data_IF_285027567826
#
_entry.id   IF_285027567826
#
_cell.length_a   1.000
_cell.length_b   1.000
_cell.length_c   1.000
_cell.angle_alpha   90.00
_cell.angle_beta   90.00
_cell.angle_gamma   90.00
#
_symmetry.space_group_name_H-M   'P 1'
#
loop_
_entity.id
_entity.type
_entity.pdbx_description
1 polymer ?
#
# COMPACT_ATOMS: atom_id res chain seq x y z
N UNK A 1 20.80 -16.18 5.73
CA UNK A 1 19.62 -15.64 5.95
C UNK A 1 18.21 -16.32 6.06
N UNK A 2 18.27 -17.05 7.70
CA UNK A 2 17.21 -18.08 7.56
C UNK A 2 15.72 -17.41 7.21
N UNK A 3 15.26 -17.97 5.73
CA UNK A 3 14.02 -17.76 5.74
C UNK A 3 13.25 -18.62 6.39
N UNK A 4 11.98 -17.58 7.00
CA UNK A 4 11.70 -18.61 7.65
C UNK A 4 10.22 -19.61 7.31
N UNK A 5 10.31 -20.61 7.65
CA UNK A 5 9.73 -21.77 7.36
C UNK A 5 7.90 -21.46 6.75
N UNK A 6 7.11 -20.29 6.99
CA UNK A 6 6.20 -20.24 7.09
C UNK A 6 5.61 -18.43 6.60
N UNK A 7 6.80 -18.21 5.32
CA UNK A 7 5.86 -17.27 5.01
C UNK A 7 4.63 -17.78 3.80
N UNK A 8 3.42 -16.70 4.21
CA UNK A 8 2.31 -17.15 3.66
C UNK A 8 2.64 -16.36 2.19
N UNK A 9 2.44 -17.32 1.25
CA UNK A 9 2.14 -16.35 -0.24
C UNK A 9 0.90 -15.51 -0.49
N UNK A 10 -0.11 -15.54 0.07
CA UNK A 10 -1.27 -15.11 0.20
C UNK A 10 -2.15 -14.74 1.79
N UNK A 11 -2.54 -13.88 1.97
CA UNK A 11 -2.98 -12.96 1.13
C UNK A 11 -1.58 -11.67 1.12
N UNK A 12 -1.61 -11.34 -0.34
CA UNK A 12 -1.04 -9.91 -0.46
C UNK A 12 -1.39 -8.60 0.03
N UNK A 13 -0.20 -8.26 1.31
CA UNK A 13 -0.33 -7.13 1.63
C UNK A 13 0.27 -5.76 1.27
N UNK A 14 -0.70 -4.72 1.28
CA UNK A 14 -0.45 -3.76 0.31
C UNK A 14 -0.41 -2.30 1.26
N UNK A 15 0.22 -2.00 1.66
CA UNK A 15 0.68 -0.51 2.23
C UNK A 15 0.70 1.15 1.47
N UNK A 16 -0.38 1.79 1.97
CA UNK A 16 0.18 2.83 0.91
C UNK A 16 0.35 3.97 1.98
N UNK A 17 1.39 5.06 1.28
CA UNK A 17 1.98 5.48 2.18
C UNK A 17 0.96 7.05 1.18
N UNK A 18 0.94 8.24 2.11
CA UNK A 18 0.41 9.78 1.94
C UNK A 18 1.27 10.40 2.94
N UNK A 19 1.63 11.58 1.84
CA UNK A 19 1.83 12.85 2.69
C UNK A 19 0.70 12.97 4.16
N UNK A 20 1.82 13.66 5.38
CA UNK A 20 0.98 14.38 6.27
C UNK A 20 -0.08 13.29 6.85
N UNK A 21 -0.32 11.89 7.06
CA UNK A 21 -0.77 11.03 7.25
C UNK A 21 0.48 9.90 7.63
N UNK A 22 1.17 8.99 7.09
CA UNK A 22 1.84 7.95 7.60
C UNK A 22 3.12 7.55 6.79
N UNK A 23 3.88 8.59 6.02
CA UNK A 23 4.95 8.87 5.42
C UNK A 23 6.11 9.42 6.50
N UNK A 24 6.13 10.86 7.01
CA UNK A 24 7.25 11.25 7.81
C UNK A 24 6.85 11.23 8.90
N UNK A 25 7.93 11.33 9.71
CA UNK A 25 8.27 11.33 11.00
C UNK A 25 7.33 12.45 11.84
N UNK A 26 6.68 12.06 12.38
CA UNK A 26 5.63 13.03 13.17
C UNK A 26 4.42 13.23 13.05
N UNK A 27 4.09 12.23 11.52
CA UNK A 27 2.41 12.48 10.76
C UNK A 27 1.27 10.93 11.59
N UNK A 28 0.52 10.98 11.80
CA UNK A 28 -0.14 10.14 12.52
C UNK A 28 -0.54 8.76 11.45
N UNK A 29 -0.24 7.63 12.39
CA UNK A 29 0.41 6.75 11.94
C UNK A 29 1.54 6.42 11.32
N UNK A 30 2.70 7.52 11.46
CA UNK A 30 3.89 6.52 11.59
C UNK A 30 4.63 5.95 11.58
N UNK A 31 4.19 5.23 12.99
CA UNK A 31 4.92 4.56 13.83
C UNK A 31 4.37 2.90 12.81
N UNK A 32 3.12 2.85 12.28
CA UNK A 32 2.09 1.54 11.59
C UNK A 32 3.16 1.59 10.35
N UNK A 33 3.77 2.94 9.65
CA UNK A 33 4.85 2.50 9.31
C UNK A 33 6.54 2.25 9.15
N UNK A 34 6.58 2.43 10.67
CA UNK A 34 7.59 1.33 10.98
C UNK A 34 7.31 -0.32 10.69
N UNK A 35 6.42 -0.37 11.71
CA UNK A 35 5.83 -1.55 11.45
C UNK A 35 5.95 -2.74 9.89
N UNK A 36 5.50 -1.63 8.96
CA UNK A 36 5.25 -2.04 7.97
C UNK A 36 6.45 -2.55 7.15
N UNK A 37 7.59 -1.68 7.64
CA UNK A 37 8.80 -1.73 6.68
C UNK A 37 9.71 -3.04 7.60
N UNK A 38 9.58 -2.92 8.92
CA UNK A 38 10.23 -4.51 9.90
C UNK A 38 9.12 -5.62 9.54
N UNK A 39 7.90 -5.55 9.20
CA UNK A 39 7.41 -6.50 7.89
C UNK A 39 7.94 -6.90 7.06
N UNK A 40 8.19 -6.04 6.20
CA UNK A 40 8.42 -6.27 5.14
C UNK A 40 9.97 -6.91 4.57
N UNK A 41 11.02 -6.47 5.57
CA UNK A 41 11.87 -7.13 5.67
C UNK A 41 11.72 -8.76 5.98
N UNK A 42 10.74 -9.21 6.60
CA UNK A 42 11.09 -10.11 7.25
C UNK A 42 10.26 -11.07 6.46
N UNK A 43 8.73 -10.60 5.70
CA UNK A 43 8.26 -11.11 4.72
C UNK A 43 7.82 -10.40 3.15
N UNK A 44 8.71 -10.08 2.83
CA UNK A 44 8.55 -9.35 1.42
C UNK A 44 7.39 -8.55 1.50
N UNK A 45 6.35 -8.66 1.92
CA UNK A 45 5.02 -7.47 2.10
C UNK A 45 4.98 -6.76 3.34
N UNK A 46 4.61 -5.73 3.46
CA UNK A 46 3.78 -5.41 2.52
C UNK A 46 4.25 -4.36 1.13
N UNK A 47 3.60 -4.63 -0.06
CA UNK A 47 4.14 -4.20 -0.82
C UNK A 47 3.81 -2.65 -0.97
N UNK A 48 4.53 -1.31 -1.58
CA UNK A 48 4.53 0.28 -1.03
C UNK A 48 3.29 0.83 -2.32
N UNK A 49 2.73 1.42 -2.07
CA UNK A 49 1.83 2.17 -3.34
C UNK A 49 1.89 3.65 -2.49
N UNK A 50 2.44 4.43 -3.41
CA UNK A 50 2.09 6.09 -3.37
C UNK A 50 0.33 6.83 -3.48
N UNK A 51 -0.35 7.12 -2.58
CA UNK A 51 -1.45 7.42 -2.54
C UNK A 51 -1.21 8.89 -3.81
N UNK A 52 -0.69 9.81 -3.40
CA UNK A 52 -0.64 10.88 -4.50
C UNK A 52 -0.49 10.19 -5.64
N UNK A 53 0.48 9.86 -6.11
CA UNK A 53 0.74 9.35 -7.74
C UNK A 53 -0.61 8.45 -8.10
N UNK A 54 -1.43 8.01 -7.44
CA UNK A 54 -2.29 6.62 -7.75
C UNK A 54 -3.16 7.72 -8.26
N UNK A 55 -3.56 8.95 -7.17
CA UNK A 55 -4.93 9.73 -7.89
C UNK A 55 -4.28 10.28 -8.90
N UNK A 56 -2.97 11.02 -9.35
CA UNK A 56 -2.24 11.73 -10.50
C UNK A 56 -2.50 10.72 -11.94
N UNK A 57 -2.45 9.83 -11.57
CA UNK A 57 -2.50 8.92 -13.03
C UNK A 57 -3.83 8.03 -13.43
N UNK A 58 -4.73 7.65 -12.17
CA UNK A 58 -6.01 7.22 -12.27
C UNK A 58 -7.09 8.02 -12.00
N UNK A 59 -6.88 9.37 -11.60
CA UNK A 59 -8.18 10.19 -11.74
C UNK A 59 -8.82 9.78 -9.96
N UNK A 60 -8.44 8.76 -9.28
CA UNK A 60 -9.06 8.47 -8.36
C UNK A 60 -7.98 7.18 -7.01
N UNK A 61 -8.11 7.09 -5.91
CA UNK A 61 -7.44 6.08 -5.18
C UNK A 61 -8.11 4.79 -5.39
N UNK A 62 -7.54 3.60 -5.69
CA UNK A 62 -7.93 2.80 -5.71
C UNK A 62 -6.63 1.92 -5.44
N UNK A 63 -7.16 0.46 -4.53
CA UNK A 63 -5.91 -0.58 -4.74
C UNK A 63 -6.02 -1.20 -5.47
N UNK A 64 -4.83 -1.97 -6.39
CA UNK A 64 -4.57 -3.10 -7.36
C UNK A 64 -5.65 -4.14 -7.15
N UNK A 65 -6.57 -4.63 -8.47
CA UNK A 65 -7.24 -5.71 -8.68
C UNK A 65 -6.09 -6.76 -9.11
N UNK A 66 -6.11 -7.97 -8.24
CA UNK A 66 -5.24 -8.86 -8.13
C UNK A 66 -3.61 -8.37 -7.81
N UNK A 67 -2.82 -8.59 -8.81
CA UNK A 67 -1.12 -8.30 -9.00
C UNK A 67 -0.93 -6.93 -8.98
N UNK A 68 -1.41 -6.24 -9.97
CA UNK A 68 -0.89 -4.77 -10.39
C UNK A 68 -2.06 -3.97 -11.27
N UNK A 69 -3.41 -4.69 -11.32
CA UNK A 69 -4.42 -3.88 -12.24
C UNK A 69 -4.93 -2.53 -11.75
N UNK A 70 -4.82 -1.60 -12.10
CA UNK A 70 -5.58 -0.14 -11.47
C UNK A 70 -6.79 0.08 -12.49
N UNK A 71 -8.05 0.41 -11.69
CA UNK A 71 -8.95 0.71 -11.98
C UNK A 71 -8.79 2.31 -12.27
N UNK A 72 -9.60 3.10 -13.06
CA UNK A 72 -9.63 4.31 -13.65
C UNK A 72 -10.52 5.28 -12.41
N UNK A 73 -10.84 6.17 -12.67
CA UNK A 73 -11.69 7.28 -12.18
C UNK A 73 -13.18 6.99 -12.84
N UNK A 74 -13.99 6.67 -11.95
CA UNK A 74 -15.11 6.24 -12.54
C UNK A 74 -16.32 6.80 -11.42
N UNK A 75 -17.54 7.53 -12.61
CA UNK A 75 -18.71 7.98 -12.41
C UNK A 75 -19.88 7.16 -12.90
N UNK A 76 -20.92 7.28 -11.46
CA UNK A 76 -22.45 6.44 -12.48
C UNK A 76 -23.20 7.75 -12.72
N UNK A 77 -24.71 7.39 -13.08
CA UNK A 77 -25.23 8.70 -13.65
C UNK A 77 -25.40 9.34 -12.63
N UNK A 78 -25.33 9.36 -11.51
CA UNK A 78 -25.69 10.24 -10.19
C UNK A 78 -24.53 10.61 -9.45
N UNK A 79 -23.37 10.04 -10.51
CA UNK A 79 -22.08 10.55 -10.00
C UNK A 79 -21.07 10.02 -8.80
#
# INVERSE_FOLDING_TARGET
>A
LKISQNLSIFPKLIFTLKRGLNLEPGSPNYDIKQLALECATKRMYPDVLSYDKIVDLTGSFKVPMGCRSFLQGWKDENG
#
